data_IF_368740162789
#
_entry.id   IF_368740162789
#
_cell.length_a   1.000
_cell.length_b   1.000
_cell.length_c   1.000
_cell.angle_alpha   90.00
_cell.angle_beta   90.00
_cell.angle_gamma   90.00
#
_symmetry.space_group_name_H-M   'P 1'
#
loop_
_entity.id
_entity.type
_entity.pdbx_description
1 polymer ?
#
# COMPACT_ATOMS: atom_id res chain seq x y z
N UNK A 1 -2.02 19.95 -4.93
CA UNK A 1 -1.11 18.94 -4.54
C UNK A 1 -0.61 18.22 -6.01
N UNK A 2 0.63 18.42 -6.14
CA UNK A 2 1.09 17.58 -7.19
C UNK A 2 1.54 16.10 -6.63
N UNK A 3 1.30 15.21 -8.10
CA UNK A 3 1.36 13.76 -8.24
C UNK A 3 2.49 12.91 -7.34
N UNK A 4 3.61 13.99 -7.49
CA UNK A 4 4.67 13.22 -5.88
C UNK A 4 3.71 13.17 -4.34
N UNK A 5 3.74 14.47 -4.38
CA UNK A 5 2.74 14.75 -2.69
C UNK A 5 1.74 13.18 -2.48
N UNK A 6 1.10 13.47 -4.07
CA UNK A 6 -0.75 12.05 -3.93
C UNK A 6 0.27 10.97 -3.79
N UNK A 7 1.45 10.66 -4.61
CA UNK A 7 1.77 9.30 -4.38
C UNK A 7 2.44 8.83 -2.85
N UNK A 8 3.02 9.75 -2.07
CA UNK A 8 3.52 9.49 -0.79
C UNK A 8 1.83 9.45 0.05
N UNK A 9 1.06 10.58 -0.33
CA UNK A 9 -0.06 10.22 1.09
C UNK A 9 -0.89 9.26 0.35
N UNK A 10 -0.70 8.64 -0.31
CA UNK A 10 -1.86 7.28 -1.09
C UNK A 10 -0.88 6.25 -0.07
N UNK A 11 0.43 6.17 0.54
CA UNK A 11 0.53 5.09 1.56
C UNK A 11 0.20 5.14 3.24
N UNK A 12 -0.32 6.34 3.42
CA UNK A 12 -0.49 7.39 4.51
C UNK A 12 -1.90 6.26 5.37
N UNK A 13 -3.14 6.20 4.77
CA UNK A 13 -4.20 5.78 5.31
C UNK A 13 -5.26 4.79 4.42
N UNK A 14 -6.21 4.19 4.59
CA UNK A 14 -7.33 3.85 3.44
C UNK A 14 -7.39 5.38 3.02
N UNK A 15 -7.67 6.39 3.94
CA UNK A 15 -8.41 7.64 3.73
C UNK A 15 -7.52 8.67 3.01
N UNK A 16 -6.42 8.36 2.81
CA UNK A 16 -4.98 8.90 2.23
C UNK A 16 -4.92 8.54 0.51
N UNK A 17 -5.62 7.41 0.54
CA UNK A 17 -5.32 6.70 -0.49
C UNK A 17 -6.66 7.17 -1.57
N UNK A 18 -7.69 6.99 -0.64
CA UNK A 18 -9.03 7.80 -1.13
C UNK A 18 -8.47 9.58 -1.55
N UNK A 19 -8.06 10.18 -0.90
CA UNK A 19 -7.73 11.45 -1.51
C UNK A 19 -6.58 11.26 -2.24
N UNK A 20 -5.94 11.06 -2.41
CA UNK A 20 -5.06 10.44 -3.69
C UNK A 20 -5.89 10.17 -4.97
N UNK A 21 -6.27 9.28 -4.68
CA UNK A 21 -7.49 8.45 -6.05
C UNK A 21 -8.23 10.27 -6.44
N UNK A 22 -9.00 10.54 -5.25
CA UNK A 22 -9.95 11.51 -6.05
C UNK A 22 -9.11 13.18 -6.36
N UNK A 23 -8.62 13.30 -5.96
CA UNK A 23 -7.46 14.60 -6.18
C UNK A 23 -6.52 14.43 -7.62
N UNK A 24 -6.26 13.10 -7.55
CA UNK A 24 -5.26 13.06 -8.61
C UNK A 24 -6.12 12.62 -10.58
N UNK A 25 -7.33 12.27 -10.26
CA UNK A 25 -7.92 11.78 -11.22
C UNK A 25 -8.06 12.62 -12.64
N UNK A 26 -7.80 13.88 -12.68
CA UNK A 26 -7.64 15.08 -13.79
C UNK A 26 -6.42 14.96 -14.42
N UNK A 27 -5.60 14.19 -13.79
CA UNK A 27 -3.94 14.29 -14.60
C UNK A 27 -3.08 13.41 -13.82
N UNK A 28 -3.33 12.26 -13.90
CA UNK A 28 -2.36 11.48 -13.36
C UNK A 28 -1.39 10.55 -13.98
N UNK A 29 0.02 10.69 -13.86
CA UNK A 29 0.71 10.44 -14.22
C UNK A 29 1.09 9.02 -13.92
N UNK A 30 2.53 8.42 -14.70
CA UNK A 30 2.42 7.25 -13.98
C UNK A 30 3.17 6.95 -12.66
N UNK A 31 3.46 7.68 -12.28
CA UNK A 31 4.55 7.73 -10.79
C UNK A 31 3.22 7.80 -9.54
N UNK A 32 2.13 8.45 -10.02
CA UNK A 32 0.61 8.31 -9.09
C UNK A 32 -0.09 7.16 -9.18
N UNK A 33 -0.07 6.79 -10.66
CA UNK A 33 -1.16 5.30 -10.67
C UNK A 33 0.18 4.53 -10.42
N UNK A 34 1.39 4.10 -10.57
CA UNK A 34 2.14 3.11 -10.08
C UNK A 34 1.70 3.16 -7.91
N UNK A 35 1.45 4.14 -8.01
CA UNK A 35 2.13 4.05 -6.35
C UNK A 35 0.70 4.04 -5.66
N UNK A 36 -0.58 4.65 -6.51
CA UNK A 36 -1.93 4.20 -6.02
C UNK A 36 -2.22 2.57 -6.18
N UNK A 37 -1.51 2.11 -6.70
CA UNK A 37 -1.93 0.48 -7.23
C UNK A 37 -1.15 0.00 -6.00
N UNK A 38 -0.11 0.09 -5.83
CA UNK A 38 1.48 -0.18 -4.97
C UNK A 38 0.29 -0.36 -3.10
N UNK A 39 -0.20 0.70 -2.59
CA UNK A 39 -0.53 1.48 -1.51
C UNK A 39 -1.92 0.28 -1.57
N UNK A 40 -2.70 0.64 -2.92
CA UNK A 40 -3.93 -0.49 -2.54
C UNK A 40 -3.77 -1.76 -2.59
N UNK A 41 -2.96 -2.32 -2.91
CA UNK A 41 -2.35 -3.86 -3.13
C UNK A 41 -1.90 -3.99 -1.60
N UNK A 42 -1.08 -3.02 -0.95
CA UNK A 42 -1.12 -3.07 0.59
C UNK A 42 -1.88 -2.94 1.50
N UNK A 43 -3.15 -2.25 1.15
CA UNK A 43 -4.46 -1.82 1.60
C UNK A 43 -5.08 -3.31 2.18
N UNK A 44 -5.04 -3.94 0.92
CA UNK A 44 -6.02 -5.39 0.85
C UNK A 44 -4.67 -6.43 1.57
N UNK A 45 -3.11 -6.83 1.34
CA UNK A 45 -2.57 -7.62 2.05
C UNK A 45 -2.78 -7.52 3.96
N UNK A 46 -2.71 -5.85 3.82
CA UNK A 46 -2.58 -5.89 5.37
C UNK A 46 -4.22 -6.12 6.21
N UNK A 47 -5.19 -6.30 5.33
CA UNK A 47 -6.67 -6.83 5.90
C UNK A 47 -6.38 -8.61 5.63
N UNK A 48 -5.97 -8.98 4.85
CA UNK A 48 -5.59 -10.39 4.58
C UNK A 48 -4.75 -10.77 5.70
N UNK A 49 -3.44 -10.09 5.83
CA UNK A 49 -2.54 -10.64 6.61
C UNK A 49 -2.79 -10.42 8.48
N UNK A 50 -3.78 -9.39 8.70
CA UNK A 50 -4.68 -9.28 9.82
C UNK A 50 -5.24 -10.60 10.21
N UNK A 51 -6.24 -10.89 9.64
CA UNK A 51 -7.75 -12.32 9.62
C UNK A 51 -6.63 -13.33 9.66
N UNK A 52 -5.55 -13.95 8.85
CA UNK A 52 -4.44 -14.83 9.40
C UNK A 52 -3.96 -14.82 10.20
N UNK A 53 -3.23 -13.12 10.88
CA UNK A 53 -2.50 -13.65 12.35
C UNK A 53 -3.49 -14.10 12.71
N UNK A 54 -4.92 -12.99 13.13
CA UNK A 54 -6.07 -13.21 14.57
C UNK A 54 -6.62 -15.31 14.02
N UNK A 55 -6.40 -15.83 12.89
CA UNK A 55 -7.17 -16.91 12.90
C UNK A 55 -5.71 -17.77 13.67
N UNK A 56 -4.34 -17.13 13.46
CA UNK A 56 -3.37 -18.49 13.98
C UNK A 56 -3.17 -17.91 15.60
N UNK A 57 -3.30 -16.91 16.00
CA UNK A 57 -3.56 -16.57 17.38
C UNK A 57 -4.47 -17.40 18.19
N UNK A 58 -5.84 -17.98 17.45
CA UNK A 58 -7.12 -18.25 18.05
C UNK A 58 -6.73 -19.40 18.25
N UNK A 59 -5.93 -20.31 17.01
CA UNK A 59 -5.59 -21.60 16.91
C UNK A 59 -4.24 -21.84 17.96
N UNK A 60 -3.46 -20.95 18.30
CA UNK A 60 -2.14 -21.54 18.94
C UNK A 60 -2.10 -20.68 20.12
N UNK A 61 -2.61 -19.86 20.30
CA UNK A 61 -2.31 -19.11 21.26
C UNK A 61 -1.21 -18.70 21.48
N UNK A 62 -0.46 -17.88 20.58
CA UNK A 62 1.11 -17.61 20.41
C UNK A 62 0.98 -16.08 20.00
N UNK A 63 1.24 -15.20 21.28
CA UNK A 63 1.41 -14.27 21.18
C UNK A 63 2.16 -13.27 19.94
N UNK A 64 3.55 -14.04 20.08
CA UNK A 64 5.08 -13.83 19.37
C UNK A 64 4.42 -13.24 17.99
N UNK A 65 3.09 -14.12 17.47
CA UNK A 65 2.56 -13.59 16.10
C UNK A 65 2.16 -12.33 15.75
N UNK A 66 1.94 -11.40 16.65
CA UNK A 66 1.48 -9.73 16.78
C UNK A 66 2.93 -9.22 15.82
N UNK A 67 3.93 -9.74 15.92
CA UNK A 67 4.98 -9.30 15.88
C UNK A 67 4.42 -8.39 14.16
N UNK A 68 4.14 -9.78 13.63
CA UNK A 68 3.85 -9.49 11.76
C UNK A 68 2.67 -8.53 11.32
N UNK A 69 1.97 -8.03 12.49
CA UNK A 69 1.12 -7.32 12.51
C UNK A 69 2.03 -5.39 11.45
N UNK A 70 3.60 -5.17 12.23
CA UNK A 70 3.96 -4.17 11.72
C UNK A 70 4.81 -4.52 10.48
N UNK A 71 4.43 -5.27 9.46
CA UNK A 71 5.05 -5.98 8.20
C UNK A 71 4.20 -4.72 7.40
N UNK A 72 3.02 -4.40 7.50
CA UNK A 72 2.24 -3.58 6.39
C UNK A 72 3.13 -1.93 6.75
N UNK A 73 3.26 -1.71 7.79
CA UNK A 73 3.87 -0.44 8.47
C UNK A 73 5.05 -0.07 7.62
N UNK A 74 5.84 -1.12 7.32
CA UNK A 74 7.35 -1.24 7.18
C UNK A 74 7.41 -1.37 5.70
N UNK A 75 6.25 -1.83 5.22
CA UNK A 75 6.01 -2.04 3.92
C UNK A 75 5.48 -0.43 3.42
N UNK A 76 4.62 0.02 3.91
CA UNK A 76 4.10 1.26 4.01
C UNK A 76 5.47 2.76 3.58
N UNK A 77 6.51 2.77 4.76
CA UNK A 77 7.54 3.58 4.40
C UNK A 77 8.07 2.96 3.65
N UNK A 78 8.67 1.61 2.73
CA UNK A 78 9.71 1.64 1.85
C UNK A 78 8.36 2.18 0.49
N UNK A 79 7.30 2.01 0.64
CA UNK A 79 6.54 2.63 -0.55
C UNK A 79 6.57 4.36 -0.69
N UNK A 80 6.66 4.92 0.02
CA UNK A 80 6.85 6.44 0.74
C UNK A 80 7.68 6.88 0.61
N UNK A 81 9.26 6.46 0.43
CA UNK A 81 10.38 6.56 0.52
C UNK A 81 10.52 6.12 -1.07
N UNK A 82 10.07 5.62 -1.65
CA UNK A 82 10.06 5.31 -3.35
C UNK A 82 9.11 5.97 -3.69
N UNK A 83 8.19 6.70 -3.56
CA UNK A 83 7.13 7.60 -4.04
C UNK A 83 8.19 9.10 -4.11
N UNK A 84 8.28 9.25 -2.70
CA UNK A 84 9.63 10.60 -2.56
C UNK A 84 10.68 10.40 -3.32
N UNK A 85 11.09 9.53 -3.44
CA UNK A 85 12.34 9.57 -4.72
C UNK A 85 11.95 9.41 -5.85
N UNK A 86 10.95 8.97 -6.35
CA UNK A 86 10.10 9.35 -7.64
C UNK A 86 10.19 8.14 -8.19
N UNK A 87 10.71 7.28 -7.88
CA UNK A 87 10.94 5.40 -8.22
C UNK A 87 9.51 4.45 -8.13
N UNK A 88 9.18 3.99 -9.48
CA UNK A 88 8.89 2.93 -9.57
C UNK A 88 9.11 2.08 -9.01
N UNK A 89 9.26 1.35 -8.19
CA UNK A 89 9.65 0.17 -7.79
C UNK A 89 8.61 -0.72 -6.82
N UNK A 90 8.36 -2.05 -6.86
CA UNK A 90 7.47 -3.09 -5.87
C UNK A 90 7.76 -2.99 -4.70
N UNK A 91 6.84 -2.83 -3.92
CA UNK A 91 6.83 -3.15 -2.53
C UNK A 91 7.45 -4.66 -2.29
N UNK A 92 8.29 -4.61 -1.56
CA UNK A 92 9.06 -6.16 -1.25
C UNK A 92 7.98 -7.09 -0.44
N UNK A 93 8.39 -8.33 -1.44
CA UNK A 93 7.09 -9.33 -0.79
C UNK A 93 5.88 -9.48 -1.94
N UNK A 94 4.81 -8.07 -2.07
CA UNK A 94 3.47 -8.34 -2.53
C UNK A 94 3.80 -7.38 -3.71
N UNK A 95 4.78 -6.69 -3.97
CA UNK A 95 4.11 -5.21 -4.97
C UNK A 95 4.14 -6.20 -6.35
N UNK A 96 4.42 -6.89 -6.68
CA UNK A 96 4.43 -7.65 -8.14
C UNK A 96 3.39 -8.37 -8.41
N UNK A 97 2.41 -8.35 -7.14
CA UNK A 97 1.38 -9.07 -7.27
C UNK A 97 0.20 -8.08 -7.76
N UNK A 98 0.94 -6.23 -7.79
CA UNK A 98 -0.48 -5.36 -7.67
C UNK A 98 -0.23 -4.79 -8.81
N UNK A 99 0.78 -4.52 -10.02
CA UNK A 99 1.36 -4.14 -10.87
C UNK A 99 0.20 -3.84 -12.32
N UNK A 100 0.27 -5.07 -12.50
CA UNK A 100 -0.81 -5.16 -13.24
C UNK A 100 -2.23 -5.39 -12.82
N UNK A 101 -2.87 -4.95 -11.80
CA UNK A 101 -4.45 -5.16 -11.01
C UNK A 101 -4.52 -3.61 -10.75
N UNK A 102 -6.17 -3.80 -10.72
CA UNK A 102 -6.60 -1.98 -10.47
C UNK A 102 -6.46 -1.16 -12.12
N UNK A 103 -7.20 -1.82 -12.94
CA UNK A 103 -7.52 -1.44 -14.19
C UNK A 103 -8.26 -0.02 -13.87
N UNK A 104 -8.94 0.26 -13.07
CA UNK A 104 -9.84 1.35 -13.29
C UNK A 104 -8.70 2.77 -12.41
N UNK A 105 -7.62 2.58 -11.93
CA UNK A 105 -6.46 3.79 -11.79
C UNK A 105 -6.30 4.27 -12.93
N UNK A 106 -6.26 3.49 -14.06
CA UNK A 106 -5.45 3.93 -15.19
C UNK A 106 -4.54 3.40 -15.64
#
# INVERSE_FOLDING_TARGET
MDNKTLSIVSYITVFGWLVSFILGKEKPNSLLKYHLKQSLGLVIFSIALSIIINILFIVTNLEILGILGFLPLILAIVGIINAANEIEKPLPIIGKMFEDKFSFIG
#
